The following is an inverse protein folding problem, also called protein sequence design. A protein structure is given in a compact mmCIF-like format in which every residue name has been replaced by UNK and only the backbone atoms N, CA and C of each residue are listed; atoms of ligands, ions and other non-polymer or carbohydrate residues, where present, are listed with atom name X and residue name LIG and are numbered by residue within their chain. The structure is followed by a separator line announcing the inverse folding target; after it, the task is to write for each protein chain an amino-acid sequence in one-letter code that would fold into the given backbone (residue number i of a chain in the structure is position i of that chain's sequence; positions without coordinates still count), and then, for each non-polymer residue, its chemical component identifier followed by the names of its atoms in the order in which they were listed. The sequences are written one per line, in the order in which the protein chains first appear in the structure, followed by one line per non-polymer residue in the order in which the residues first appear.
data_IF_208298508882
#
_entry.id   IF_208298508882
#
_cell.length_a   1.000
_cell.length_b   1.000
_cell.length_c   1.000
_cell.angle_alpha   90.00
_cell.angle_beta   90.00
_cell.angle_gamma   90.00
#
_symmetry.space_group_name_H-M   'P 1'
#
loop_
_entity.id
_entity.type
_entity.pdbx_description
1 polymer ?
#
# COMPACT_ATOMS: atom_id res chain seq x y z
N UNK A 1 4.36 -6.66 -19.08
CA UNK A 1 5.15 -5.38 -18.75
C UNK A 1 3.39 -5.11 -17.33
N UNK A 2 3.50 -5.09 -16.24
CA UNK A 2 2.83 -4.76 -14.88
C UNK A 2 1.93 -3.18 -15.04
N UNK A 3 0.52 -3.74 -15.51
CA UNK A 3 -0.33 -2.30 -15.62
C UNK A 3 -0.24 -2.10 -14.02
N UNK A 4 -0.31 -0.44 -14.14
CA UNK A 4 -1.10 0.18 -13.03
C UNK A 4 -2.13 -0.47 -11.91
N UNK A 5 -2.87 -0.84 -12.73
CA UNK A 5 -4.25 -1.72 -11.85
C UNK A 5 -3.42 -2.76 -11.18
N UNK A 6 -2.76 -3.67 -11.48
CA UNK A 6 -2.33 -4.89 -11.23
C UNK A 6 -0.66 -4.41 -9.93
N UNK A 7 -0.17 -3.08 -10.03
CA UNK A 7 0.78 -2.44 -9.33
C UNK A 7 -0.19 -2.03 -7.72
N UNK A 8 -1.46 -1.38 -7.87
CA UNK A 8 -2.31 -1.25 -7.22
C UNK A 8 -2.79 -2.23 -6.31
N UNK A 9 -2.98 -3.12 -7.35
CA UNK A 9 -3.59 -4.29 -6.34
C UNK A 9 -2.37 -5.00 -5.41
N UNK A 10 -1.04 -5.25 -5.54
CA UNK A 10 -0.21 -5.78 -5.30
C UNK A 10 0.30 -5.00 -3.96
N UNK A 11 -0.05 -3.64 -3.68
CA UNK A 11 0.60 -2.75 -2.96
C UNK A 11 -0.43 -2.61 -2.00
N UNK A 12 -2.09 -3.08 -2.16
CA UNK A 12 -3.12 -3.48 -1.56
C UNK A 12 -2.50 -4.75 -0.82
N UNK A 13 -1.94 -5.75 -1.15
CA UNK A 13 -1.69 -6.74 -0.90
C UNK A 13 -0.87 -7.34 0.01
N UNK A 14 0.41 -6.32 0.21
CA UNK A 14 1.46 -5.74 0.58
C UNK A 14 1.14 -5.05 1.96
N UNK A 15 0.41 -4.21 1.78
CA UNK A 15 0.04 -3.20 3.21
C UNK A 15 -1.11 -4.59 4.03
N UNK A 16 -1.29 -5.22 3.37
CA UNK A 16 -2.38 -6.56 4.18
C UNK A 16 -1.95 -7.36 5.28
N UNK A 17 -0.54 -7.58 4.28
CA UNK A 17 0.13 -8.88 4.71
C UNK A 17 0.87 -7.91 6.10
N UNK A 18 1.53 -6.65 5.53
CA UNK A 18 1.87 -5.88 6.61
C UNK A 18 1.06 -5.90 8.11
N UNK A 19 -0.14 -5.39 8.10
CA UNK A 19 -0.78 -4.79 8.93
C UNK A 19 -1.37 -6.65 9.56
N UNK A 20 -1.19 -7.57 9.47
CA UNK A 20 -1.42 -8.84 9.76
C UNK A 20 -0.24 -9.24 10.75
N UNK A 21 1.47 -8.95 9.82
CA UNK A 21 2.77 -8.94 10.80
C UNK A 21 2.22 -8.22 12.21
N UNK A 22 2.30 -6.99 12.08
CA UNK A 22 2.17 -6.08 13.14
C UNK A 22 0.90 -6.50 14.62
N UNK A 23 0.23 -6.51 13.73
CA UNK A 23 -1.02 -7.51 14.67
C UNK A 23 -0.59 -9.21 15.28
N UNK A 24 -0.07 -9.66 14.83
CA UNK A 24 0.62 -11.02 15.15
C UNK A 24 1.87 -10.60 16.51
N UNK A 25 2.37 -9.47 16.05
CA UNK A 25 3.87 -9.72 16.63
C UNK A 25 3.79 -8.56 17.62
N UNK A 26 2.65 -7.82 17.69
CA UNK A 26 2.31 -6.66 19.06
C UNK A 26 2.98 -5.31 18.25
N UNK A 27 2.42 -4.27 19.57
CA UNK A 27 3.22 -2.99 18.88
C UNK A 27 4.69 -2.71 19.59
N UNK A 28 5.59 -3.63 20.30
CA UNK A 28 6.55 -3.47 20.26
C UNK A 28 8.12 -3.33 19.49
N UNK A 29 8.22 -2.45 18.98
CA UNK A 29 9.36 -2.26 18.08
C UNK A 29 9.21 -2.18 16.36
N UNK A 30 7.88 -1.59 16.41
CA UNK A 30 7.00 -1.80 14.99
C UNK A 30 7.09 -0.31 14.41
N UNK A 31 8.05 0.49 14.96
CA UNK A 31 8.00 1.80 14.57
C UNK A 31 7.78 2.62 13.14
N UNK A 32 8.79 1.28 12.80
CA UNK A 32 9.55 1.30 11.23
C UNK A 32 8.37 0.54 10.14
N UNK A 33 7.76 -0.59 10.85
CA UNK A 33 6.90 -1.08 10.10
C UNK A 33 5.96 0.23 9.62
N UNK A 34 5.23 0.21 10.27
CA UNK A 34 3.79 1.51 10.77
C UNK A 34 4.46 2.64 9.77
N UNK A 35 5.73 3.09 9.48
CA UNK A 35 6.37 4.12 9.02
C UNK A 35 6.22 3.68 7.07
N UNK A 36 6.89 2.18 7.11
CA UNK A 36 6.69 1.51 5.87
C UNK A 36 5.13 1.41 5.16
N UNK A 37 4.30 1.21 6.31
CA UNK A 37 3.08 1.08 5.92
C UNK A 37 2.09 2.15 5.25
N UNK A 38 2.83 3.38 5.76
CA UNK A 38 2.27 4.55 5.43
C UNK A 38 2.38 5.12 4.29
N UNK A 39 3.75 4.88 3.82
CA UNK A 39 4.52 5.06 2.45
C UNK A 39 3.43 4.58 1.79
N UNK A 40 3.18 2.77 1.55
CA UNK A 40 2.79 2.34 0.72
C UNK A 40 1.13 2.75 0.77
N UNK A 41 0.37 2.95 1.55
CA UNK A 41 -0.49 3.88 1.23
C UNK A 41 -0.50 4.71 0.77
N UNK A 42 0.44 5.73 0.94
CA UNK A 42 0.92 7.12 0.17
C UNK A 42 0.75 6.86 -1.53
N UNK A 43 1.39 5.75 -2.04
CA UNK A 43 1.79 5.05 -3.06
C UNK A 43 0.49 4.78 -3.51
N UNK A 44 -0.07 3.82 -2.78
CA UNK A 44 -2.00 3.50 -3.61
C UNK A 44 -2.49 5.13 -3.76
N UNK A 45 -2.88 5.54 -2.63
CA UNK A 45 -3.22 7.14 -3.36
C UNK A 45 -2.37 7.49 -4.93
N UNK A 46 -1.57 7.53 -4.70
CA UNK A 46 -0.79 7.84 -5.85
C UNK A 46 -1.53 7.15 -7.19
N UNK A 47 -1.35 6.12 -6.96
CA UNK A 47 -1.44 5.33 -7.98
C UNK A 47 -3.44 5.26 -8.58
N UNK A 48 -4.17 5.68 -7.45
CA UNK A 48 -5.51 4.96 -7.84
C UNK A 48 -5.48 6.93 -8.52
N UNK A 49 -5.08 7.97 -7.59
CA UNK A 49 -5.52 9.56 -8.30
C UNK A 49 -4.77 9.55 -9.72
N UNK A 50 -3.96 8.39 -10.49
CA UNK A 50 -3.31 8.73 -11.39
C UNK A 50 -4.15 7.87 -12.58
N UNK A 51 -4.92 7.00 -11.68
CA UNK A 51 -5.80 5.82 -13.01
C UNK A 51 -7.15 6.39 -12.53
N UNK A 52 -7.79 7.18 -12.06
CA UNK A 52 -8.87 8.03 -12.06
C UNK A 52 -8.52 9.16 -13.27
N UNK A 53 -7.43 9.72 -12.78
CA UNK A 53 -7.45 10.97 -14.25
C UNK A 53 -7.24 10.43 -15.62
N UNK A 54 -6.90 9.16 -15.83
CA UNK A 54 -7.30 8.42 -16.83
C UNK A 54 -8.27 8.27 -17.81
N UNK A 55 -9.38 7.58 -15.92
CA UNK A 55 -10.45 7.06 -16.82
C UNK A 55 -11.55 8.83 -17.15
N UNK A 56 -10.90 10.11 -16.32
CA UNK A 56 -11.86 11.27 -16.66
C UNK A 56 -11.52 12.02 -17.97
N UNK A 57 -10.21 11.32 -18.24
CA UNK A 57 -10.22 11.98 -19.32
C UNK A 57 -10.83 11.30 -20.25
#
# INVERSE_FOLDING_TARGET
MISKLDRLMMLQEEVKIAKKFVEEHGPEDMGYVHTAINYIEERILDLRLDINKKLDA
#
